data_IF_412956747209
#
_entry.id   IF_412956747209
#
_cell.length_a   1.000
_cell.length_b   1.000
_cell.length_c   1.000
_cell.angle_alpha   90.00
_cell.angle_beta   90.00
_cell.angle_gamma   90.00
#
_symmetry.space_group_name_H-M   'P 1'
#
loop_
_entity.id
_entity.type
_entity.pdbx_description
1 polymer ?
#
# COMPACT_ATOMS: atom_id res chain seq x y z
N UNK A 1 -1.17 16.34 19.87
CA UNK A 1 -0.27 15.67 19.65
C UNK A 1 -0.69 14.29 19.33
N UNK A 2 -0.06 13.55 19.08
CA UNK A 2 -0.47 12.12 18.50
C UNK A 2 0.28 10.51 18.97
N UNK A 3 0.66 11.19 20.45
CA UNK A 3 1.95 10.19 21.00
C UNK A 3 1.08 9.68 22.30
N UNK A 4 -0.72 9.90 22.14
CA UNK A 4 -1.37 8.87 23.45
C UNK A 4 -0.73 8.86 24.72
N UNK A 5 -0.01 10.00 24.72
CA UNK A 5 0.34 10.09 26.59
C UNK A 5 -0.15 10.92 27.42
N UNK A 6 -1.60 11.12 26.77
CA UNK A 6 -2.27 11.92 27.30
C UNK A 6 -2.29 13.67 27.88
N UNK A 7 -0.96 14.06 27.27
CA UNK A 7 -1.11 15.49 27.24
C UNK A 7 -1.06 15.96 26.04
N UNK A 8 -1.94 17.27 25.76
CA UNK A 8 -2.47 17.59 25.06
C UNK A 8 -2.46 16.80 23.48
N UNK A 9 -3.05 16.02 23.67
CA UNK A 9 -3.40 14.73 22.14
C UNK A 9 -4.58 15.31 21.70
N UNK A 10 -4.73 14.97 20.27
CA UNK A 10 -6.26 15.29 19.78
C UNK A 10 -6.87 14.41 20.52
N UNK A 11 -8.03 15.37 20.82
CA UNK A 11 -9.32 14.38 21.76
C UNK A 11 -10.10 13.11 21.15
N UNK A 12 -9.89 12.25 21.92
CA UNK A 12 -10.44 11.07 21.86
C UNK A 12 -9.33 10.13 21.56
N UNK A 13 -7.83 10.46 21.34
CA UNK A 13 -6.30 9.52 20.96
C UNK A 13 -6.57 8.50 22.25
N UNK A 14 -6.72 7.62 21.93
CA UNK A 14 -6.22 6.52 23.01
C UNK A 14 -4.90 5.34 23.14
N UNK A 15 -4.31 5.75 21.26
CA UNK A 15 -3.12 5.40 21.20
C UNK A 15 -2.36 6.06 20.33
N UNK A 16 -1.30 5.77 20.71
CA UNK A 16 0.01 6.79 19.39
C UNK A 16 -0.19 6.16 18.15
N UNK A 17 -0.35 7.60 17.12
CA UNK A 17 -0.08 7.28 15.60
C UNK A 17 1.58 6.85 15.56
N UNK A 18 1.70 5.26 15.21
CA UNK A 18 2.70 5.28 14.88
C UNK A 18 3.61 4.75 13.59
N UNK A 19 2.13 4.75 12.60
CA UNK A 19 2.74 4.92 11.28
C UNK A 19 2.66 5.84 10.54
N UNK A 20 3.61 6.51 9.69
CA UNK A 20 3.74 7.73 9.18
C UNK A 20 3.98 7.55 7.61
N UNK A 21 3.35 7.75 6.77
CA UNK A 21 3.85 8.16 5.36
C UNK A 21 3.89 9.38 5.32
N UNK A 22 5.60 9.59 4.36
CA UNK A 22 6.34 10.60 4.04
C UNK A 22 6.04 11.01 2.33
N UNK A 23 4.77 11.77 2.59
CA UNK A 23 4.68 12.82 1.35
C UNK A 23 3.86 11.64 0.35
N UNK A 24 3.43 12.47 -0.49
CA UNK A 24 2.32 11.72 -1.93
C UNK A 24 2.80 11.46 -3.10
N UNK A 25 2.96 10.35 -3.97
CA UNK A 25 3.49 10.48 -5.39
C UNK A 25 4.49 11.45 -5.73
N UNK A 26 5.72 11.65 -5.15
CA UNK A 26 6.97 12.77 -5.63
C UNK A 26 7.18 12.48 -7.03
N UNK A 27 6.86 11.61 -7.86
CA UNK A 27 7.13 11.06 -9.05
C UNK A 27 6.19 11.91 -10.10
N UNK A 28 5.35 12.71 -9.62
CA UNK A 28 4.25 13.59 -10.14
C UNK A 28 4.27 14.54 -10.13
N UNK A 29 4.39 15.89 -11.02
CA UNK A 29 4.84 17.14 -10.79
C UNK A 29 3.91 18.08 -10.40
N UNK A 30 2.41 17.11 -9.96
CA UNK A 30 1.45 17.68 -9.62
C UNK A 30 0.99 17.64 -7.98
N UNK A 31 2.49 16.81 -7.32
CA UNK A 31 2.46 16.85 -5.77
C UNK A 31 3.70 17.33 -5.41
N UNK A 32 4.73 17.13 -6.25
CA UNK A 32 5.89 17.48 -5.84
C UNK A 32 6.60 18.20 -7.09
N UNK A 33 7.26 19.47 -6.99
CA UNK A 33 7.76 20.29 -7.71
C UNK A 33 9.40 20.38 -8.04
N UNK A 34 9.60 19.41 -6.92
CA UNK A 34 11.46 19.26 -6.93
C UNK A 34 11.91 18.24 -7.71
N UNK A 35 13.34 17.62 -7.49
CA UNK A 35 14.06 17.16 -8.15
C UNK A 35 13.96 15.48 -7.54
N UNK A 36 14.61 14.84 -8.08
CA UNK A 36 14.46 13.27 -7.16
C UNK A 36 15.63 13.55 -6.01
N UNK A 37 16.21 14.25 -6.32
CA UNK A 37 17.44 14.53 -5.25
C UNK A 37 16.80 14.68 -4.08
N UNK A 38 16.01 16.28 -4.27
CA UNK A 38 15.21 17.26 -3.51
C UNK A 38 13.94 16.23 -2.87
N UNK A 39 13.56 15.03 -3.00
CA UNK A 39 12.62 13.94 -2.57
C UNK A 39 13.31 13.18 -1.89
N UNK A 40 14.71 12.68 -2.14
CA UNK A 40 15.48 11.77 -1.74
C UNK A 40 15.90 12.47 -0.02
N UNK A 41 16.58 13.85 -0.23
CA UNK A 41 17.08 14.72 1.38
C UNK A 41 15.88 15.01 1.94
N UNK A 42 14.52 15.55 1.31
CA UNK A 42 13.60 15.45 2.32
C UNK A 42 12.79 14.26 3.21
N UNK A 43 12.71 12.89 2.38
CA UNK A 43 12.34 11.71 3.11
C UNK A 43 13.09 11.67 4.08
N UNK A 44 14.88 11.27 3.62
CA UNK A 44 15.61 11.13 4.59
C UNK A 44 15.70 11.66 5.89
N UNK A 45 15.76 13.05 5.82
CA UNK A 45 15.38 14.11 7.18
C UNK A 45 14.13 13.62 7.64
N UNK A 46 12.92 13.79 7.02
CA UNK A 46 11.99 13.49 7.81
C UNK A 46 11.91 12.20 8.60
N UNK A 47 12.12 11.07 8.13
CA UNK A 47 11.75 9.61 8.67
C UNK A 47 12.97 9.76 9.94
N UNK A 48 14.76 10.38 9.68
CA UNK A 48 15.25 10.50 10.94
C UNK A 48 15.05 11.35 11.94
N UNK A 49 13.82 12.36 11.29
CA UNK A 49 13.19 13.49 12.25
C UNK A 49 12.39 12.40 13.26
N UNK A 50 11.30 11.98 12.46
CA UNK A 50 10.44 11.59 13.15
C UNK A 50 11.12 10.84 13.97
N UNK A 51 11.84 9.65 13.71
CA UNK A 51 12.23 8.28 14.68
C UNK A 51 12.93 9.30 15.78
N UNK A 52 13.61 10.35 15.72
CA UNK A 52 14.00 10.71 16.70
C UNK A 52 13.31 11.39 17.94
N UNK A 53 11.99 11.49 17.18
CA UNK A 53 10.84 12.12 18.74
C UNK A 53 9.94 11.22 18.71
N UNK A 54 9.94 9.75 18.03
CA UNK A 54 9.01 8.97 18.31
C UNK A 54 10.08 7.55 17.71
N UNK A 55 10.27 6.83 18.18
CA UNK A 55 11.71 5.73 18.82
C UNK A 55 10.69 4.64 18.00
N UNK A 56 9.70 4.17 17.89
CA UNK A 56 8.63 3.14 17.86
C UNK A 56 7.81 4.03 16.91
N UNK A 57 8.21 4.93 16.42
CA UNK A 57 7.87 5.12 14.48
C UNK A 57 7.91 4.13 13.36
N UNK A 58 6.73 3.45 12.76
CA UNK A 58 7.34 2.46 11.33
C UNK A 58 6.72 3.83 10.06
N UNK A 59 8.07 3.41 9.78
CA UNK A 59 8.15 4.59 8.35
C UNK A 59 7.60 3.81 7.58
N UNK A 60 6.85 4.53 6.27
CA UNK A 60 5.76 4.06 5.09
C UNK A 60 6.63 5.00 4.36
N UNK A 61 6.94 4.86 3.46
CA UNK A 61 8.04 4.78 2.05
C UNK A 61 5.97 5.88 1.28
N UNK A 62 7.02 6.96 0.44
CA UNK A 62 6.16 7.33 -0.03
C UNK A 62 4.96 6.78 -0.94
N UNK A 63 4.12 6.76 -1.11
CA UNK A 63 3.74 5.85 -2.40
C UNK A 63 3.51 6.45 -3.64
N UNK A 64 4.08 4.96 -4.19
CA UNK A 64 4.43 4.70 -6.12
C UNK A 64 3.06 5.17 -6.17
N UNK A 65 3.12 5.93 -7.61
CA UNK A 65 1.00 6.26 -7.96
C UNK A 65 1.14 5.30 -9.12
N UNK A 66 2.16 3.96 -9.52
CA UNK A 66 2.09 3.48 -10.27
C UNK A 66 3.36 2.72 -10.78
N UNK A 67 3.54 1.67 -11.60
CA UNK A 67 4.75 1.52 -12.37
C UNK A 67 4.59 1.66 -13.90
N UNK A 68 4.52 3.05 -14.09
CA UNK A 68 4.71 3.59 -15.26
C UNK A 68 6.14 3.88 -16.06
N UNK A 69 6.42 3.89 -17.09
CA UNK A 69 7.94 3.90 -17.30
C UNK A 69 8.62 5.05 -16.83
N UNK A 70 8.04 6.64 -16.02
CA UNK A 70 8.66 7.42 -15.84
C UNK A 70 8.67 6.97 -14.45
N UNK A 71 7.48 5.97 -13.30
CA UNK A 71 7.34 6.39 -12.26
C UNK A 71 8.52 5.45 -11.90
N UNK A 72 8.86 4.18 -12.79
CA UNK A 72 10.11 3.24 -12.43
C UNK A 72 11.48 3.49 -12.64
N UNK A 73 11.42 4.62 -13.38
CA UNK A 73 12.41 5.50 -13.53
C UNK A 73 12.87 6.16 -12.32
N UNK A 74 12.11 6.77 -11.79
CA UNK A 74 12.26 7.33 -10.40
C UNK A 74 12.82 6.70 -9.95
N UNK A 75 11.91 5.57 -9.01
CA UNK A 75 11.50 4.73 -7.93
C UNK A 75 13.02 4.18 -8.06
N UNK A 76 13.60 3.68 -8.86
CA UNK A 76 14.37 3.05 -9.52
C UNK A 76 16.04 3.50 -9.08
N UNK A 77 15.72 5.13 -9.29
CA UNK A 77 16.68 5.62 -9.11
C UNK A 77 17.04 6.12 -7.62
N UNK A 78 15.73 6.68 -6.69
CA UNK A 78 15.52 7.03 -5.78
C UNK A 78 15.22 5.83 -4.58
N UNK A 79 15.04 4.66 -4.35
CA UNK A 79 14.97 3.68 -3.65
C UNK A 79 16.54 3.20 -2.98
N UNK A 80 17.53 3.16 -3.71
CA UNK A 80 18.93 3.04 -3.00
C UNK A 80 18.99 3.80 -2.11
N UNK A 81 18.55 5.17 -2.58
CA UNK A 81 19.27 5.95 -1.26
C UNK A 81 18.75 6.62 -0.04
N UNK A 82 16.72 5.58 -0.03
CA UNK A 82 16.45 5.60 0.91
C UNK A 82 15.98 4.60 1.77
N UNK A 83 16.48 3.78 0.98
CA UNK A 83 16.08 2.01 1.66
C UNK A 83 16.25 1.72 2.95
N UNK A 84 17.15 2.41 3.73
CA UNK A 84 17.48 1.94 5.01
C UNK A 84 16.69 2.99 5.91
N UNK A 85 15.78 3.82 5.57
CA UNK A 85 14.94 5.24 5.63
C UNK A 85 13.53 4.86 6.16
N UNK A 86 13.44 3.67 5.48
CA UNK A 86 11.61 2.87 5.46
C UNK A 86 11.67 1.79 5.96
N UNK A 87 10.21 1.40 6.88
CA UNK A 87 10.38 0.24 7.45
C UNK A 87 9.43 -0.81 6.33
N UNK A 88 8.28 0.17 5.47
CA UNK A 88 7.41 -0.83 4.64
C UNK A 88 7.64 0.34 3.34
N UNK A 89 7.90 -0.56 2.21
CA UNK A 89 7.64 -0.04 1.17
C UNK A 89 5.86 -0.17 0.38
N UNK A 90 5.58 1.16 -0.15
CA UNK A 90 4.13 1.17 -0.28
C UNK A 90 4.10 1.91 -2.26
N UNK A 91 2.80 1.04 -2.00
CA UNK A 91 2.29 1.35 -3.58
C UNK A 91 0.97 2.52 -3.47
N UNK A 92 0.73 3.07 -4.06
CA UNK A 92 -0.61 3.49 -4.97
C UNK A 92 -1.20 2.94 -6.41
N UNK A 93 -2.55 2.91 -6.50
CA UNK A 93 -2.81 2.34 -7.40
C UNK A 93 -4.08 3.48 -8.25
N UNK A 94 -3.33 4.41 -8.92
CA UNK A 94 -3.89 5.44 -10.05
C UNK A 94 -4.26 4.35 -11.20
N UNK A 95 -5.85 4.56 -11.45
CA UNK A 95 -6.84 3.89 -12.62
C UNK A 95 -5.69 4.66 -13.96
N UNK A 96 -5.10 3.49 -14.50
CA UNK A 96 -4.50 4.40 -15.77
C UNK A 96 -4.96 5.40 -16.89
N UNK A 97 -4.73 6.17 -17.51
CA UNK A 97 -5.58 6.95 -18.46
C UNK A 97 -6.03 6.10 -19.61
N UNK A 98 -6.12 5.01 -19.89
CA UNK A 98 -7.02 4.01 -21.03
C UNK A 98 -8.08 3.22 -20.11
N UNK A 99 -7.76 3.70 -18.68
CA UNK A 99 -9.05 3.01 -18.12
C UNK A 99 -9.10 1.59 -17.72
N UNK A 100 -8.30 0.68 -18.08
CA UNK A 100 -7.81 -0.16 -18.06
C UNK A 100 -7.86 -0.79 -16.33
N UNK A 101 -8.05 -1.30 -15.62
CA UNK A 101 -7.19 -2.39 -14.43
C UNK A 101 -6.15 -2.97 -14.54
N UNK A 102 -5.43 -2.59 -13.90
CA UNK A 102 -4.18 -3.18 -13.43
C UNK A 102 -4.80 -4.61 -12.53
N UNK A 103 -3.77 -5.91 -12.77
CA UNK A 103 -4.24 -6.89 -12.10
C UNK A 103 -4.66 -7.12 -10.36
N UNK A 104 -3.44 -6.15 -9.94
CA UNK A 104 -2.96 -6.33 -8.62
C UNK A 104 -2.71 -5.20 -7.83
N UNK A 105 -2.87 -4.29 -9.00
CA UNK A 105 -2.35 -2.79 -8.02
C UNK A 105 -0.93 -2.38 -8.60
N UNK A 106 -0.84 -3.02 -9.19
CA UNK A 106 1.07 -2.98 -9.77
C UNK A 106 2.21 -3.66 -8.84
N UNK A 107 1.33 -4.27 -7.96
CA UNK A 107 2.54 -4.79 -6.58
C UNK A 107 2.95 -5.61 -7.08
N UNK A 108 3.11 -6.41 -7.86
CA UNK A 108 3.86 -8.28 -8.62
C UNK A 108 5.06 -7.18 -9.32
N UNK A 109 4.98 -5.99 -9.94
CA UNK A 109 6.10 -5.45 -10.58
C UNK A 109 7.32 -4.27 -10.09
N UNK A 110 6.08 -3.97 -8.86
CA UNK A 110 7.10 -3.12 -7.67
C UNK A 110 7.61 -3.94 -6.55
N UNK A 111 7.54 -5.54 -6.20
CA UNK A 111 7.78 -6.45 -5.79
C UNK A 111 9.48 -6.88 -6.68
N UNK A 112 9.02 -6.99 -7.93
CA UNK A 112 10.59 -7.09 -8.53
C UNK A 112 11.33 -6.44 -8.70
N UNK A 113 10.66 -4.73 -8.89
CA UNK A 113 11.60 -3.52 -8.63
C UNK A 113 12.28 -3.94 -7.30
N UNK A 114 12.22 -3.79 -5.92
CA UNK A 114 12.16 -3.72 -4.92
C UNK A 114 13.26 -5.28 -4.81
N UNK A 115 12.98 -6.26 -5.26
CA UNK A 115 14.20 -7.30 -5.40
C UNK A 115 14.96 -6.96 -5.92
N UNK A 116 15.02 -6.18 -7.32
CA UNK A 116 16.18 -5.76 -8.27
C UNK A 116 16.74 -5.16 -7.42
N UNK A 117 16.49 -4.54 -6.16
CA UNK A 117 17.66 -3.98 -5.58
C UNK A 117 17.75 -3.93 -4.53
N UNK A 118 17.66 -5.30 -3.83
CA UNK A 118 18.09 -5.99 -2.95
C UNK A 118 17.64 -5.29 -1.65
N UNK A 119 15.95 -4.51 -1.93
CA UNK A 119 15.10 -4.39 -0.87
C UNK A 119 14.01 -5.15 -0.67
N UNK A 120 13.90 -6.31 0.80
CA UNK A 120 13.15 -6.57 1.73
C UNK A 120 12.75 -6.16 2.43
N UNK A 121 11.56 -5.52 2.33
CA UNK A 121 10.60 -4.72 2.86
C UNK A 121 9.11 -5.25 2.63
N UNK A 122 8.41 -5.13 3.64
CA UNK A 122 6.56 -5.48 3.03
C UNK A 122 6.65 -4.22 2.83
N UNK A 123 5.21 -4.82 1.97
CA UNK A 123 4.68 -3.82 0.84
C UNK A 123 3.51 -3.34 1.04
N UNK A 124 3.04 -2.09 1.58
CA UNK A 124 1.57 -1.33 1.57
C UNK A 124 0.79 -1.03 0.20
N UNK A 125 -0.31 -1.25 0.28
CA UNK A 125 -1.42 -0.39 -0.59
C UNK A 125 -2.23 0.69 -0.21
N UNK A 126 -1.04 1.52 -0.03
CA UNK A 126 -2.05 2.80 0.82
C UNK A 126 -3.46 3.80 0.34
N UNK A 127 -3.03 3.71 -0.98
CA UNK A 127 -4.06 4.42 -1.86
C UNK A 127 -4.58 3.45 -2.87
N UNK A 128 -5.77 2.64 -2.73
CA UNK A 128 -6.40 2.06 -3.83
C UNK A 128 -7.54 2.41 -4.65
N UNK A 129 -7.70 2.52 -6.08
CA UNK A 129 -8.94 3.34 -6.63
C UNK A 129 -9.40 2.17 -7.28
N UNK A 130 -10.36 1.11 -6.81
CA UNK A 130 -11.02 0.28 -7.61
C UNK A 130 -12.06 -0.14 -7.95
N UNK A 131 -12.41 1.28 -8.09
CA UNK A 131 -13.77 2.09 -8.59
C UNK A 131 -14.40 1.25 -10.15
N UNK A 132 -13.14 1.00 -11.41
CA UNK A 132 -14.11 0.53 -11.98
C UNK A 132 -13.45 -1.24 -12.23
N UNK A 133 -12.66 -1.53 -11.29
CA UNK A 133 -11.84 -2.56 -11.29
C UNK A 133 -12.86 -4.16 -10.62
N UNK A 134 -12.65 -4.91 -10.71
CA UNK A 134 -13.34 -6.51 -10.19
C UNK A 134 -12.32 -6.85 -8.68
N UNK A 135 -13.05 -5.73 -7.59
CA UNK A 135 -12.53 -5.54 -6.78
C UNK A 135 -11.58 -7.07 -6.00
N UNK A 136 -12.57 -8.28 -5.87
CA UNK A 136 -12.23 -9.05 -4.85
C UNK A 136 -10.79 -9.60 -5.53
N UNK A 137 -11.39 -10.02 -6.60
CA UNK A 137 -10.09 -10.72 -7.48
C UNK A 137 -9.13 -9.63 -7.66
N UNK A 138 -8.94 -8.48 -7.99
CA UNK A 138 -7.48 -7.51 -7.61
C UNK A 138 -7.39 -7.75 -6.34
N UNK A 139 -7.86 -7.60 -5.22
CA UNK A 139 -7.37 -7.93 -4.15
C UNK A 139 -6.70 -9.33 -3.77
N UNK A 140 -7.14 -10.21 -4.22
CA UNK A 140 -6.58 -11.52 -3.95
C UNK A 140 -5.14 -11.68 -5.02
N UNK A 141 -5.31 -11.19 -6.16
CA UNK A 141 -4.01 -10.94 -7.38
C UNK A 141 -2.87 -9.83 -5.94
N UNK A 142 -3.02 -9.15 -5.90
CA UNK A 142 -2.15 -8.43 -4.87
C UNK A 142 -1.28 -8.57 -3.50
N UNK A 143 -2.34 -9.16 -2.72
CA UNK A 143 -1.62 -9.97 -1.21
C UNK A 143 -1.24 -11.52 -2.29
N UNK A 144 -1.36 -11.92 -3.40
CA UNK A 144 -0.77 -12.94 -4.13
C UNK A 144 0.75 -12.50 -4.65
N UNK A 145 0.79 -11.39 -5.01
CA UNK A 145 2.12 -10.49 -5.65
C UNK A 145 2.98 -9.85 -4.26
N UNK A 146 2.36 -10.04 -3.22
CA UNK A 146 3.50 -9.60 -2.39
C UNK A 146 2.49 -8.77 -1.08
N UNK A 147 1.58 -8.01 -1.06
CA UNK A 147 0.76 -7.35 -0.76
C UNK A 147 1.00 -7.45 0.89
N UNK A 148 1.01 -7.03 2.14
CA UNK A 148 0.29 -7.00 3.35
C UNK A 148 -1.22 -6.37 3.85
N UNK A 149 -1.16 -5.32 3.19
CA UNK A 149 -2.53 -4.57 3.51
C UNK A 149 -2.71 -3.75 2.04
N UNK A 150 -4.12 -3.60 2.06
CA UNK A 150 -4.70 -2.61 1.20
C UNK A 150 -5.79 -1.78 1.81
N UNK A 151 -5.48 -0.37 1.58
CA UNK A 151 -7.07 1.01 1.90
C UNK A 151 -7.07 1.42 0.41
N UNK A 152 -8.54 0.94 0.41
CA UNK A 152 -9.26 1.62 -0.72
C UNK A 152 -9.70 2.36 -0.47
N UNK A 153 -9.40 3.49 -0.95
CA UNK A 153 -10.25 4.78 -0.77
C UNK A 153 -11.68 4.47 -2.10
N UNK A 154 -11.68 4.04 -2.96
CA UNK A 154 -12.17 4.16 -4.15
C UNK A 154 -13.92 3.18 -4.33
N UNK A 155 -13.90 2.04 -2.85
CA UNK A 155 -14.93 1.75 -2.59
C UNK A 155 -15.95 2.62 -2.21
N UNK A 156 -15.99 3.83 -1.33
CA UNK A 156 -16.40 5.13 -1.02
C UNK A 156 -16.03 6.75 -1.76
N UNK A 157 -15.46 6.40 -2.72
CA UNK A 157 -15.36 7.57 -3.66
C UNK A 157 -16.43 8.27 -4.52
N UNK A 158 -16.72 9.40 -4.23
CA UNK A 158 -17.87 9.82 -5.07
C UNK A 158 -17.58 9.75 -6.42
N UNK A 159 -18.76 9.48 -6.65
CA UNK A 159 -18.90 8.67 -8.33
C UNK A 159 -18.72 7.12 -8.72
N UNK A 160 -18.00 6.56 -7.32
CA UNK A 160 -18.04 5.18 -7.68
C UNK A 160 -18.44 4.41 -6.33
N UNK A 161 -19.80 4.89 -6.47
CA UNK A 161 -20.79 3.77 -5.22
C UNK A 161 -20.79 2.61 -5.58
N UNK A 162 -20.08 1.48 -4.36
CA UNK A 162 -20.35 0.32 -5.06
C UNK A 162 -21.72 -0.58 -4.43
N UNK A 163 -22.46 -0.95 -4.94
CA UNK A 163 -23.61 -1.67 -4.88
C UNK A 163 -23.81 -2.03 -3.45
N UNK A 164 -24.85 -1.90 -2.98
CA UNK A 164 -25.22 -2.54 -1.36
C UNK A 164 -24.77 -4.34 -1.23
N UNK A 165 -25.02 -4.98 -2.75
CA UNK A 165 -24.40 -6.60 -2.64
C UNK A 165 -22.96 -6.26 -3.01
N UNK A 166 -22.74 -6.01 -3.56
CA UNK A 166 -21.40 -5.85 -3.97
C UNK A 166 -20.53 -5.58 -2.33
N UNK A 167 -20.65 -4.69 -1.78
CA UNK A 167 -20.46 -4.41 -0.53
C UNK A 167 -20.21 -5.42 0.42
N UNK A 168 -21.61 -6.13 0.22
CA UNK A 168 -21.51 -7.23 1.26
C UNK A 168 -20.95 -8.14 0.47
N UNK A 169 -20.80 -8.60 -0.67
CA UNK A 169 -19.73 -9.79 -0.45
C UNK A 169 -18.13 -9.33 -0.46
N UNK A 170 -17.75 -8.01 -0.56
CA UNK A 170 -16.49 -7.37 -0.06
C UNK A 170 -15.99 -7.86 1.41
N UNK A 171 -17.53 -7.37 2.14
CA UNK A 171 -17.16 -7.68 4.08
C UNK A 171 -17.04 -8.86 4.16
N UNK A 172 -17.53 -10.06 3.72
CA UNK A 172 -17.85 -11.48 3.60
C UNK A 172 -16.36 -11.84 3.03
N UNK A 173 -15.67 -11.34 1.88
CA UNK A 173 -14.92 -11.83 1.75
C UNK A 173 -13.50 -11.22 2.70
N UNK A 174 -13.63 -10.00 3.20
CA UNK A 174 -12.28 -9.61 4.17
C UNK A 174 -12.77 -10.66 5.37
N UNK A 175 -14.19 -10.75 6.01
CA UNK A 175 -14.39 -11.53 7.17
C UNK A 175 -13.68 -12.69 7.06
N UNK A 176 -13.49 -13.51 5.93
CA UNK A 176 -13.31 -15.08 5.87
C UNK A 176 -11.68 -15.02 5.70
N UNK A 177 -10.75 -13.81 5.46
CA UNK A 177 -9.86 -13.90 5.34
C UNK A 177 -8.76 -13.08 5.99
N UNK A 178 -9.25 -12.03 6.84
CA UNK A 178 -8.70 -11.23 7.49
C UNK A 178 -7.45 -11.68 8.55
N UNK A 179 -6.24 -11.44 8.38
CA UNK A 179 -5.36 -11.60 9.11
C UNK A 179 -4.41 -12.88 8.61
N UNK A 180 -4.94 -13.36 7.19
CA UNK A 180 -4.17 -14.44 6.95
C UNK A 180 -3.02 -14.27 6.91
N UNK A 181 -2.38 -15.39 6.74
CA UNK A 181 -0.67 -15.88 7.22
C UNK A 181 0.06 -15.36 5.65
N UNK A 182 -0.61 -16.39 5.09
CA UNK A 182 -0.12 -16.61 3.14
C UNK A 182 -1.09 -16.73 2.31
N UNK A 183 -0.75 -16.54 0.88
CA UNK A 183 -1.79 -16.99 -0.15
C UNK A 183 -0.93 -17.61 -1.34
N UNK A 184 -1.98 -18.39 -1.97
CA UNK A 184 -1.57 -19.24 -2.73
C UNK A 184 -2.36 -18.93 -3.98
N UNK A 185 -2.18 -18.64 -5.13
CA UNK A 185 -3.09 -18.93 -6.24
C UNK A 185 -2.74 -20.54 -6.69
N UNK A 186 -4.38 -21.10 -6.71
CA UNK A 186 -3.98 -22.48 -6.99
C UNK A 186 -5.00 -22.39 -8.76
N UNK A 187 -5.34 -21.14 -9.21
CA UNK A 187 -5.75 -20.86 -10.95
C UNK A 187 -5.93 -19.36 -10.79
N UNK A 188 -6.20 -18.63 -12.40
CA UNK A 188 -6.47 -17.61 -12.26
C UNK A 188 -7.48 -17.42 -11.73
N UNK A 189 -8.76 -18.41 -11.30
CA UNK A 189 -10.01 -17.74 -10.30
C UNK A 189 -9.94 -18.57 -8.91
N UNK A 190 -8.90 -19.22 -8.50
CA UNK A 190 -8.55 -19.50 -7.26
C UNK A 190 -7.35 -19.73 -6.47
N UNK A 191 -8.27 -18.95 -5.01
CA UNK A 191 -6.74 -19.15 -4.08
C UNK A 191 -6.93 -19.54 -2.90
N UNK A 192 -5.95 -20.17 -2.40
CA UNK A 192 -5.48 -20.83 -0.77
C UNK A 192 -5.24 -19.97 -0.43
N UNK A 193 -5.86 -19.23 0.83
CA UNK A 193 -5.23 -19.08 2.27
C UNK A 193 -5.05 -19.64 3.32
N UNK A 194 -3.88 -19.67 4.13
CA UNK A 194 -3.51 -20.14 5.49
C UNK A 194 -3.70 -19.40 6.46
N UNK A 195 -4.60 -19.34 7.47
CA UNK A 195 -5.38 -18.35 8.30
C UNK A 195 -4.12 -18.58 9.67
N UNK A 196 -4.54 -17.10 11.01
CA UNK A 196 -3.33 -17.48 11.79
C UNK A 196 -3.88 -18.74 12.73
N UNK A 197 -4.68 -19.33 12.74
CA UNK A 197 -4.64 -20.46 13.32
C UNK A 197 -4.25 -21.71 12.52
N UNK A 198 -3.90 -21.70 11.42
CA UNK A 198 -3.42 -22.63 10.59
C UNK A 198 -4.28 -22.99 9.67
N UNK A 199 -5.62 -22.94 9.64
CA UNK A 199 -6.75 -22.98 8.90
C UNK A 199 -6.64 -22.92 7.38
N UNK A 200 -7.27 -23.88 6.51
CA UNK A 200 -7.08 -23.52 4.65
C UNK A 200 -8.02 -23.11 4.50
N UNK A 201 -8.71 -22.15 3.59
CA UNK A 201 -9.46 -21.10 3.19
C UNK A 201 -9.65 -21.02 1.49
N UNK A 202 -10.27 -21.72 0.87
CA UNK A 202 -10.34 -21.92 -0.69
C UNK A 202 -11.55 -20.91 -0.65
N UNK A 203 -11.24 -19.33 -1.61
CA UNK A 203 -11.96 -18.78 -2.61
C UNK A 203 -11.98 -18.81 -3.75
N UNK A 204 -12.80 -18.58 -4.31
CA UNK A 204 -13.33 -18.98 -5.86
C UNK A 204 -13.29 -17.43 -6.03
N UNK A 205 -12.85 -16.60 -7.30
CA UNK A 205 -13.18 -15.20 -7.39
C UNK A 205 -13.09 -15.10 -9.29
#
# INVERSE_FOLDING_TARGET
RYDGDGSNDMPGLTKPIIYWEIMNEPEFKMFFKGTEDDFVEIFNFSSKLIKSKQKDAVIIMAGAAGMFPESKKFWKSALPKIKDNFDIANMHHITPPDGKCDKDFWVGEFSELLKSLNINKPIWVTEAMTGVCKVIPTYINAFASGAEVIIDVGVNAPGMKMSKGSRKKLNNFIDEVDGFKSIKLISNKKAEFILKDGSKKIIDF
#
